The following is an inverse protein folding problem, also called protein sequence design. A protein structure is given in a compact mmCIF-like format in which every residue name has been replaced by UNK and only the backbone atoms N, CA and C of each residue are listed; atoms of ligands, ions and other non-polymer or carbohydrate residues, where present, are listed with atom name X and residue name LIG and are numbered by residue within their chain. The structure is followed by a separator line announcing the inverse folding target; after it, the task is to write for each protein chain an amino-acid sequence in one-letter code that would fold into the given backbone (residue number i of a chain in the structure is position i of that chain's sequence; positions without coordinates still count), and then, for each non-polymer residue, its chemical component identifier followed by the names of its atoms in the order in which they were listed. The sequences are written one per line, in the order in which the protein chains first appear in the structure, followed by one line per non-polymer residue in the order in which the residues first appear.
data_IF_851599925726
#
_entry.id   IF_851599925726
#
_cell.length_a   1.000
_cell.length_b   1.000
_cell.length_c   1.000
_cell.angle_alpha   90.00
_cell.angle_beta   90.00
_cell.angle_gamma   90.00
#
_symmetry.space_group_name_H-M   'P 1'
#
loop_
_entity.id
_entity.type
_entity.pdbx_description
1 polymer ?
#
# COMPACT_ATOMS: atom_id res chain seq x y z
N UNK A 1 16.20 -1.50 -12.12
CA UNK A 1 16.06 -0.03 -11.87
C UNK A 1 15.90 -0.53 -10.16
N UNK A 2 16.50 -0.30 -9.27
CA UNK A 2 15.85 -0.24 -8.04
C UNK A 2 15.87 0.78 -7.22
N UNK A 3 14.77 1.30 -6.19
CA UNK A 3 14.38 2.27 -5.59
C UNK A 3 14.01 2.17 -4.29
N UNK A 4 14.26 3.07 -3.12
CA UNK A 4 14.07 2.67 -1.78
C UNK A 4 13.31 3.51 -1.22
N UNK A 5 12.06 3.29 -0.39
CA UNK A 5 11.54 4.19 -0.14
C UNK A 5 11.53 3.90 1.60
N UNK A 6 12.00 5.40 2.86
CA UNK A 6 11.86 5.08 4.16
C UNK A 6 11.15 5.63 4.68
N UNK A 7 10.53 4.57 5.54
CA UNK A 7 9.49 5.53 6.53
C UNK A 7 10.26 5.44 8.14
N UNK A 8 9.57 6.68 8.88
CA UNK A 8 9.90 6.88 10.31
C UNK A 8 8.80 7.09 10.67
N UNK A 9 8.61 6.19 12.02
CA UNK A 9 7.85 6.40 12.99
C UNK A 9 7.85 6.95 14.41
N UNK A 10 7.90 7.66 14.80
CA UNK A 10 8.18 8.22 16.13
C UNK A 10 6.92 7.80 16.97
N UNK A 11 7.09 7.49 17.77
CA UNK A 11 6.42 6.84 19.44
C UNK A 11 5.85 7.89 19.86
N UNK A 12 4.89 8.49 21.04
CA UNK A 12 5.04 9.43 22.14
C UNK A 12 6.01 9.71 22.85
N UNK A 13 6.40 8.68 22.75
CA UNK A 13 7.99 8.32 23.97
C UNK A 13 9.16 8.64 23.51
N UNK A 14 9.12 9.04 22.32
CA UNK A 14 10.47 9.42 21.07
C UNK A 14 10.89 8.62 20.76
N UNK A 15 10.52 7.25 20.95
CA UNK A 15 11.35 6.41 20.15
C UNK A 15 11.57 6.41 18.61
N UNK A 16 11.86 6.36 17.83
CA UNK A 16 12.38 6.38 16.38
C UNK A 16 12.32 5.24 15.89
N UNK A 17 11.07 4.31 15.17
CA UNK A 17 11.47 2.95 14.20
C UNK A 17 11.61 3.68 12.54
N UNK A 18 12.66 3.19 12.02
CA UNK A 18 12.94 3.21 10.46
C UNK A 18 12.68 1.86 9.68
N UNK A 19 12.08 2.06 9.18
CA UNK A 19 11.46 1.16 7.70
C UNK A 19 12.13 1.39 6.56
N UNK A 20 12.59 0.83 5.95
CA UNK A 20 13.20 0.68 4.46
C UNK A 20 12.51 -0.31 3.83
N UNK A 21 11.71 0.25 2.36
CA UNK A 21 11.20 -0.98 1.14
C UNK A 21 11.83 -0.39 0.09
N UNK A 22 12.26 -1.48 -0.29
CA UNK A 22 13.12 -1.33 -1.57
C UNK A 22 12.48 -2.48 -2.71
N UNK A 23 12.64 -1.99 -3.81
CA UNK A 23 11.76 -2.38 -5.29
C UNK A 23 12.71 -2.30 -6.20
N UNK A 24 12.56 -4.06 -6.91
CA UNK A 24 13.66 -4.04 -7.66
C UNK A 24 12.71 -4.91 -8.66
N UNK A 25 12.73 -3.97 -10.03
CA UNK A 25 12.01 -4.34 -11.38
C UNK A 25 12.63 -6.08 -11.11
N UNK A 26 10.74 -7.25 -11.12
CA UNK A 26 11.13 -8.50 -11.50
C UNK A 26 11.63 -9.18 -9.79
N UNK A 27 11.60 -8.63 -9.03
CA UNK A 27 12.39 -9.60 -7.98
C UNK A 27 11.26 -8.65 -6.51
N UNK A 28 11.28 -9.68 -5.42
CA UNK A 28 10.60 -9.29 -4.63
C UNK A 28 11.00 -8.39 -3.63
N UNK A 29 10.10 -7.51 -3.18
CA UNK A 29 10.32 -6.78 -2.16
C UNK A 29 11.35 -6.62 -1.22
N UNK A 30 12.09 -5.98 -1.03
CA UNK A 30 13.19 -5.91 0.55
C UNK A 30 12.48 -5.25 1.36
N UNK A 31 12.50 -5.77 2.84
CA UNK A 31 12.01 -5.20 3.78
C UNK A 31 12.95 -4.66 4.66
N UNK A 32 13.32 -3.70 5.46
CA UNK A 32 14.24 -3.39 6.38
C UNK A 32 13.89 -2.70 7.61
N UNK A 33 13.89 -3.28 8.79
CA UNK A 33 13.80 -2.73 10.31
C UNK A 33 14.98 -2.26 10.80
N UNK A 34 15.39 -0.92 11.12
CA UNK A 34 16.55 -0.59 11.69
C UNK A 34 17.54 -0.78 11.14
N UNK A 35 17.92 -0.95 10.13
CA UNK A 35 19.01 -1.23 9.19
C UNK A 35 19.04 -2.45 9.24
N UNK A 36 18.29 -3.74 8.87
CA UNK A 36 18.39 -4.72 9.39
C UNK A 36 17.27 -5.43 8.61
N UNK A 37 17.50 -6.57 8.07
CA UNK A 37 16.27 -7.64 6.88
C UNK A 37 15.54 -7.30 8.26
N UNK A 38 14.04 -6.74 7.58
CA UNK A 38 12.97 -7.74 8.35
C UNK A 38 12.56 -9.01 8.64
N UNK A 39 12.15 -9.43 10.14
CA UNK A 39 11.57 -10.87 10.38
C UNK A 39 9.88 -10.79 9.32
N UNK A 40 9.70 -12.16 8.74
CA UNK A 40 8.05 -12.23 8.39
C UNK A 40 6.97 -11.90 8.74
N UNK A 41 7.38 -12.30 10.30
CA UNK A 41 6.28 -11.54 11.12
C UNK A 41 5.97 -9.99 11.76
N UNK A 42 7.00 -9.39 10.95
CA UNK A 42 7.00 -7.76 11.14
C UNK A 42 6.69 -7.53 10.10
N UNK A 43 6.73 -7.80 8.32
CA UNK A 43 6.26 -7.30 7.57
C UNK A 43 5.04 -7.44 7.29
N UNK A 44 4.01 -8.27 8.23
CA UNK A 44 2.32 -8.16 8.68
C UNK A 44 1.64 -7.43 9.79
N UNK A 45 2.90 -7.49 10.34
CA UNK A 45 2.58 -6.07 11.76
C UNK A 45 2.53 -4.75 11.65
N UNK A 46 1.13 -4.14 12.22
CA UNK A 46 0.85 -3.02 12.10
C UNK A 46 2.11 -1.74 12.24
N UNK A 47 2.25 -0.95 11.92
CA UNK A 47 3.94 -0.05 11.95
C UNK A 47 2.89 0.94 12.91
N UNK A 48 3.89 1.26 13.54
CA UNK A 48 3.42 1.78 15.10
C UNK A 48 2.20 2.11 15.47
N UNK A 49 1.56 0.96 15.46
CA UNK A 49 0.37 0.91 16.19
C UNK A 49 -0.73 1.12 14.76
N UNK A 50 -0.48 1.41 13.82
CA UNK A 50 -1.26 2.13 12.82
C UNK A 50 -2.09 0.58 11.56
N UNK A 51 -3.48 0.67 11.16
CA UNK A 51 -3.56 0.20 10.42
C UNK A 51 -2.93 -0.37 8.74
N UNK A 52 -1.32 0.64 8.79
CA UNK A 52 -0.66 0.02 8.13
C UNK A 52 0.45 -0.93 7.83
N UNK A 53 -0.02 -1.75 7.42
CA UNK A 53 1.71 -2.84 7.41
C UNK A 53 3.02 -2.57 6.47
N UNK A 54 3.97 -3.38 6.93
CA UNK A 54 4.88 -3.57 5.85
C UNK A 54 4.83 -3.94 4.29
N UNK A 55 4.00 -4.57 4.34
CA UNK A 55 3.55 -5.46 3.14
C UNK A 55 2.24 -4.69 2.13
N UNK A 56 1.57 -3.56 3.41
CA UNK A 56 0.44 -2.93 2.63
C UNK A 56 1.79 -1.43 2.00
N UNK A 57 2.55 -1.16 2.13
CA UNK A 57 3.32 0.31 1.74
C UNK A 57 4.03 -0.60 0.53
N UNK A 58 4.45 -1.80 0.99
CA UNK A 58 5.13 -2.57 -0.36
C UNK A 58 3.81 -3.01 -1.41
N UNK A 59 2.63 -2.94 -1.58
CA UNK A 59 2.05 -3.28 -2.80
C UNK A 59 2.31 -4.02 -3.36
N UNK A 60 2.78 -5.04 -2.79
CA UNK A 60 2.99 -6.30 -3.42
C UNK A 60 2.38 -6.74 -4.43
N UNK A 61 0.81 -6.60 -4.44
CA UNK A 61 -0.31 -6.96 -5.80
C UNK A 61 -0.18 -6.42 -6.41
N UNK A 62 0.58 -5.18 -6.94
CA UNK A 62 0.97 -4.76 -8.39
C UNK A 62 1.68 -5.90 -9.12
N UNK A 63 2.79 -6.83 -8.10
CA UNK A 63 3.47 -7.77 -8.92
C UNK A 63 2.89 -9.35 -9.09
N UNK A 64 1.66 -9.52 -8.43
CA UNK A 64 0.99 -11.03 -8.38
C UNK A 64 0.86 -11.02 -10.03
N UNK A 65 0.96 -12.11 -10.62
CA UNK A 65 0.70 -12.99 -11.71
C UNK A 65 -0.51 -12.56 -12.10
N UNK A 66 -1.78 -12.90 -11.16
CA UNK A 66 -3.07 -13.04 -12.09
C UNK A 66 -3.45 -11.53 -11.68
N UNK A 67 -3.61 -10.57 -13.52
CA UNK A 67 -4.29 -9.43 -13.26
C UNK A 67 -4.96 -9.30 -13.73
N UNK A 68 -6.73 -8.76 -13.49
CA UNK A 68 -7.98 -8.98 -14.61
C UNK A 68 -8.21 -7.29 -14.50
N UNK A 69 -8.94 -6.84 -15.61
CA UNK A 69 -9.66 -5.45 -15.69
C UNK A 69 -10.95 -6.15 -15.54
N UNK A 70 -11.55 -5.76 -14.26
CA UNK A 70 -12.91 -6.10 -14.12
C UNK A 70 -13.98 -5.06 -14.82
N UNK A 71 -13.57 -3.66 -14.68
CA UNK A 71 -14.79 -2.34 -15.79
C UNK A 71 -13.57 -0.86 -15.55
N UNK A 72 -14.19 -0.47 -16.23
CA UNK A 72 -13.94 1.25 -16.05
C UNK A 72 -15.47 1.44 -15.45
N UNK A 73 -14.32 2.70 -14.09
CA UNK A 73 -15.66 3.45 -13.28
C UNK A 73 -14.92 4.81 -13.15
N UNK A 74 -15.76 5.51 -13.04
CA UNK A 74 -15.33 7.32 -12.08
C UNK A 74 -15.02 7.04 -10.90
N UNK A 75 -13.61 7.69 -10.34
CA UNK A 75 -13.52 7.43 -8.65
C UNK A 75 -12.79 9.36 -8.55
N UNK A 76 -13.60 10.24 -7.38
CA UNK A 76 -13.16 11.15 -7.43
C UNK A 76 -13.05 12.12 -8.96
N UNK A 77 -13.88 12.49 -9.66
CA UNK A 77 -14.05 12.91 -10.87
C UNK A 77 -12.91 12.24 -11.85
N UNK A 78 -12.45 11.18 -11.99
CA UNK A 78 -11.31 10.84 -12.64
C UNK A 78 -11.40 9.21 -13.13
N UNK A 79 -11.42 9.08 -14.27
CA UNK A 79 -11.76 7.72 -15.27
C UNK A 79 -10.78 6.87 -14.43
N UNK A 80 -11.33 5.59 -14.08
CA UNK A 80 -10.23 4.37 -13.57
C UNK A 80 -10.52 3.06 -14.28
N UNK A 81 -9.61 2.18 -14.05
CA UNK A 81 -9.58 0.75 -14.58
C UNK A 81 -10.02 0.35 -13.42
N UNK A 82 -10.79 -0.38 -12.75
CA UNK A 82 -11.07 -1.49 -11.57
C UNK A 82 -10.20 -2.99 -11.90
N UNK A 83 -9.15 -2.72 -11.32
CA UNK A 83 -8.11 -4.03 -11.72
C UNK A 83 -8.54 -4.99 -10.42
N UNK A 84 -8.60 -6.37 -10.42
CA UNK A 84 -8.66 -7.39 -9.35
C UNK A 84 -7.08 -7.84 -9.54
N UNK A 85 -6.25 -8.10 -8.38
CA UNK A 85 -4.99 -8.69 -8.26
C UNK A 85 -5.28 -9.99 -7.30
N UNK A 86 -4.80 -11.23 -7.90
CA UNK A 86 -4.78 -12.06 -6.78
C UNK A 86 -3.44 -12.84 -6.62
N UNK A 87 -3.45 -13.25 -5.18
CA UNK A 87 -2.23 -13.83 -4.73
C UNK A 87 -2.20 -15.28 -5.02
N UNK A 88 -1.81 -15.93 -5.90
CA UNK A 88 -1.31 -17.11 -6.14
C UNK A 88 -1.42 -18.26 -4.54
N UNK A 89 -0.68 -18.13 -3.91
CA UNK A 89 -0.36 -18.67 -2.33
C UNK A 89 -0.43 -17.91 -1.53
N UNK A 90 -1.33 -17.59 -0.87
CA UNK A 90 -1.49 -16.37 0.06
C UNK A 90 -0.94 -16.63 1.49
N UNK A 91 -0.19 -16.85 2.03
CA UNK A 91 0.37 -16.81 3.53
C UNK A 91 -0.54 -16.51 4.79
N UNK A 92 -0.31 -17.39 5.66
CA UNK A 92 -1.19 -16.94 6.36
C UNK A 92 -1.26 -15.16 7.12
N UNK A 93 -1.79 -14.40 7.03
CA UNK A 93 -1.89 -13.33 7.76
C UNK A 93 -1.74 -11.68 6.36
N UNK A 94 -1.63 -12.74 4.86
CA UNK A 94 -1.30 -12.11 3.88
C UNK A 94 -2.86 -11.70 3.47
N UNK A 95 -2.77 -10.98 2.24
CA UNK A 95 -3.92 -10.18 1.17
C UNK A 95 -4.35 -11.48 -0.07
N UNK A 96 -5.47 -11.82 0.27
CA UNK A 96 -5.64 -12.86 -0.90
C UNK A 96 -6.15 -12.40 -2.63
N UNK A 97 -6.92 -11.20 -2.10
CA UNK A 97 -6.87 -10.59 -3.66
C UNK A 97 -6.74 -8.97 -3.21
N UNK A 98 -6.54 -8.01 -4.15
CA UNK A 98 -6.89 -6.49 -4.20
C UNK A 98 -8.11 -5.84 -4.94
N UNK A 99 -8.37 -5.52 -5.20
CA UNK A 99 -9.12 -4.30 -6.15
C UNK A 99 -8.75 -3.27 -6.18
N UNK A 100 -8.26 -2.89 -7.15
CA UNK A 100 -7.85 -1.41 -6.81
C UNK A 100 -8.27 -0.45 -7.86
N UNK A 101 -8.30 0.78 -7.56
CA UNK A 101 -8.89 2.03 -9.29
C UNK A 101 -8.04 2.60 -9.46
N UNK A 102 -7.51 2.61 -10.85
CA UNK A 102 -6.41 2.99 -11.27
C UNK A 102 -6.41 4.27 -12.35
N UNK A 103 -6.33 5.32 -12.03
CA UNK A 103 -6.93 6.56 -12.74
C UNK A 103 -6.13 6.07 -14.67
N UNK A 104 -6.38 6.03 -15.60
CA UNK A 104 -6.58 5.94 -16.68
C UNK A 104 -5.03 6.94 -16.37
N UNK A 105 -5.52 8.30 -16.35
CA UNK A 105 -4.85 9.05 -17.41
C UNK A 105 -3.11 9.20 -16.69
N UNK A 106 -2.91 8.89 -14.97
CA UNK A 106 -1.64 9.16 -14.77
C UNK A 106 -0.93 7.70 -14.79
N UNK A 107 -2.00 6.04 -14.27
CA UNK A 107 -1.39 5.10 -13.78
C UNK A 107 -1.90 5.11 -12.15
N UNK A 108 -2.04 6.01 -12.02
CA UNK A 108 -1.53 5.90 -10.14
C UNK A 108 -3.57 5.73 -9.48
N UNK A 109 -2.58 4.47 -8.67
CA UNK A 109 -4.25 3.80 -7.14
C UNK A 109 -4.58 5.52 -6.54
N UNK A 110 -5.86 4.84 -6.55
CA UNK A 110 -6.56 6.05 -5.96
C UNK A 110 -7.30 5.66 -5.12
N UNK A 111 -7.63 4.22 -5.09
CA UNK A 111 -8.52 3.62 -3.68
C UNK A 111 -8.15 1.47 -4.19
N UNK A 112 -7.84 1.14 -3.11
CA UNK A 112 -7.66 -0.49 -3.00
C UNK A 112 -8.66 -0.96 -1.90
N UNK A 113 -9.17 -1.69 -2.42
CA UNK A 113 -9.90 -2.92 -1.13
C UNK A 113 -8.88 -4.22 -1.19
N UNK A 114 -8.98 -4.32 0.00
CA UNK A 114 -7.82 -5.59 0.27
C UNK A 114 -8.87 -7.12 1.34
N UNK A 115 -8.55 -7.72 0.97
CA UNK A 115 -9.62 -9.08 0.95
C UNK A 115 -8.55 -9.74 1.20
N UNK A 116 -9.35 -10.84 2.82
CA UNK A 116 -8.20 -12.33 2.79
C UNK A 116 -8.98 -12.81 2.28
N UNK A 117 -9.50 -14.05 2.92
CA UNK A 117 -10.37 -15.11 2.34
C UNK A 117 -12.13 -14.79 2.74
N UNK A 118 -12.56 -13.64 3.26
CA UNK A 118 -13.60 -13.33 3.18
C UNK A 118 -14.20 -12.40 2.00
N UNK A 119 -15.36 -12.62 1.52
CA UNK A 119 -15.72 -11.77 0.49
C UNK A 119 -16.19 -10.38 0.86
N UNK A 120 -15.94 -9.76 2.15
CA UNK A 120 -16.17 -8.35 2.31
C UNK A 120 -14.23 -7.77 2.12
N UNK A 121 -13.87 -6.48 1.84
CA UNK A 121 -12.82 -6.40 2.21
C UNK A 121 -12.50 -5.88 3.69
N UNK A 122 -10.94 -6.51 4.15
CA UNK A 122 -10.63 -6.41 5.67
C UNK A 122 -9.72 -4.80 5.82
N UNK A 123 -9.27 -4.66 4.51
CA UNK A 123 -9.07 -2.68 4.34
C UNK A 123 -9.31 -2.23 3.63
N UNK A 124 -9.00 -0.67 3.70
CA UNK A 124 -9.35 -0.11 2.35
C UNK A 124 -8.27 0.95 2.32
N UNK A 125 -7.51 1.11 1.31
CA UNK A 125 -6.25 2.30 1.09
C UNK A 125 -7.08 3.30 0.33
N UNK A 126 -6.95 4.09 0.51
CA UNK A 126 -7.32 5.50 -0.09
C UNK A 126 -5.87 7.13 -0.49
N UNK A 127 -6.20 7.39 -1.42
CA UNK A 127 -5.21 8.64 -1.65
C UNK A 127 -6.28 9.73 -1.23
N UNK A 128 -5.74 10.65 -0.31
CA UNK A 128 -6.53 11.64 -0.03
C UNK A 128 -5.48 13.13 -0.57
N UNK A 129 -4.36 13.10 -0.58
CA UNK A 129 -3.51 14.21 -1.19
C UNK A 129 -2.97 13.82 -2.50
N UNK A 130 -3.18 14.81 -3.60
CA UNK A 130 -2.03 14.89 -4.00
C UNK A 130 -1.70 16.38 -4.65
N UNK A 131 -0.08 16.45 -5.25
CA UNK A 131 0.70 17.38 -5.15
C UNK A 131 1.26 17.72 -6.50
N UNK A 132 1.56 18.56 -7.06
CA UNK A 132 1.76 18.83 -8.59
C UNK A 132 3.58 18.95 -7.99
N UNK A 133 4.61 18.65 -8.29
CA UNK A 133 5.84 18.72 -8.36
C UNK A 133 6.60 18.52 -9.33
N UNK A 134 7.55 19.54 -10.17
CA UNK A 134 8.28 19.43 -11.39
C UNK A 134 7.47 19.11 -12.33
N UNK A 135 6.06 19.34 -12.69
CA UNK A 135 5.18 18.69 -13.66
C UNK A 135 4.56 17.31 -13.19
N UNK A 136 4.70 16.60 -12.14
CA UNK A 136 4.54 15.27 -12.12
C UNK A 136 3.54 15.22 -10.98
N UNK A 137 2.31 14.15 -11.14
CA UNK A 137 1.89 14.14 -9.73
C UNK A 137 2.17 12.99 -8.96
N UNK A 138 2.28 13.74 -7.22
CA UNK A 138 2.59 12.63 -6.18
C UNK A 138 1.96 12.73 -5.06
N UNK A 139 1.52 11.40 -4.79
CA UNK A 139 0.73 11.21 -3.57
C UNK A 139 1.80 11.40 -2.57
N UNK A 140 0.92 12.90 -1.78
CA UNK A 140 1.48 13.06 -0.38
C UNK A 140 0.77 12.49 0.84
N UNK A 141 -0.50 12.36 0.75
CA UNK A 141 -1.71 11.77 1.59
C UNK A 141 -2.24 10.37 1.52
N UNK A 142 -1.93 9.70 2.25
CA UNK A 142 -2.41 7.92 2.38
C UNK A 142 -3.37 8.07 3.08
N UNK A 143 -4.30 7.26 3.65
CA UNK A 143 -5.33 6.70 4.30
C UNK A 143 -5.56 5.04 4.34
N UNK A 144 -5.24 4.16 5.45
CA UNK A 144 -5.37 3.42 5.51
C UNK A 144 -6.62 3.10 6.53
N UNK A 145 -8.07 2.16 6.12
CA UNK A 145 -9.23 2.10 7.00
C UNK A 145 -8.87 0.33 7.32
N UNK A 146 -8.85 0.33 8.68
CA UNK A 146 -9.38 -0.95 8.69
C UNK A 146 -10.78 -1.47 9.25
N UNK A 147 -11.68 -2.57 7.77
CA UNK A 147 -12.68 -2.45 8.13
C UNK A 147 -13.66 -2.87 9.02
N UNK A 148 -12.98 -3.60 9.77
CA UNK A 148 -13.84 -4.64 11.07
C UNK A 148 -13.63 -3.37 12.45
N UNK A 149 -12.18 -2.72 12.62
CA UNK A 149 -12.31 -1.64 13.70
C UNK A 149 -12.55 -0.20 13.54
N UNK A 150 -12.90 -0.67 12.46
CA UNK A 150 -13.18 1.31 11.55
C UNK A 150 -11.55 2.04 11.92
N UNK A 151 -10.82 1.47 12.37
CA UNK A 151 -9.58 2.43 13.13
C UNK A 151 -8.81 2.85 11.68
N UNK A 152 -8.93 4.18 11.89
CA UNK A 152 -7.89 4.99 10.47
C UNK A 152 -6.87 5.32 10.97
N UNK A 153 -6.00 4.95 10.20
CA UNK A 153 -4.45 5.57 9.73
C UNK A 153 -4.07 6.07 8.48
N UNK A 154 -3.52 7.86 8.97
CA UNK A 154 -2.93 8.47 7.85
C UNK A 154 -1.50 8.40 7.60
N UNK A 155 -0.88 8.29 6.61
CA UNK A 155 0.49 8.62 6.20
C UNK A 155 1.16 9.85 5.08
N UNK A 156 1.64 10.72 5.64
CA UNK A 156 1.90 11.85 4.96
C UNK A 156 3.13 11.97 4.68
N UNK A 157 3.75 12.37 3.25
CA UNK A 157 5.33 12.07 2.42
C UNK A 157 5.58 13.30 2.15
N UNK A 158 6.92 12.87 2.73
CA UNK A 158 7.79 14.72 2.79
C UNK A 158 8.78 14.66 1.70
N UNK A 159 8.23 14.51 -0.15
CA UNK A 159 9.03 14.09 -0.67
C UNK A 159 9.73 15.34 -1.33
N UNK A 160 10.97 15.37 -1.09
CA UNK A 160 12.33 16.14 -1.33
C UNK A 160 12.88 16.31 -2.68
#
# INVERSE_FOLDING_TARGET
KKWCVTYKARSKVGVIDLWRICHSIGEANRYEHNERLAKPSEIHKGLADSAFTLSDLGMEFLYWPSQIVLKTQRRKSRLCYVLESRNPNPSNGEHHRVVSWVDQKTGGILLADLYNASPKPVKRFSVKGLTKKNGRWQVDEMEMRDMKSRARSRLQFHLK
#
